data_IF_030174071265
#
_entry.id   IF_030174071265
#
_cell.length_a   1.000
_cell.length_b   1.000
_cell.length_c   1.000
_cell.angle_alpha   90.00
_cell.angle_beta   90.00
_cell.angle_gamma   90.00
#
_symmetry.space_group_name_H-M   'P 1'
#
loop_
_entity.id
_entity.type
_entity.pdbx_description
1 polymer ?
#
# COMPACT_ATOMS: atom_id res chain seq x y z
N UNK A 1 2.80 -23.07 10.98
CA UNK A 1 2.29 -22.79 9.62
C UNK A 1 1.22 -23.36 9.07
N UNK A 2 -0.16 -22.76 9.74
CA UNK A 2 -1.40 -23.37 8.73
C UNK A 2 -1.15 -24.00 7.38
N UNK A 3 -2.41 -24.77 7.60
CA UNK A 3 -2.77 -25.23 5.87
C UNK A 3 -4.38 -25.30 5.53
N UNK A 4 -4.41 -24.90 4.40
CA UNK A 4 -5.91 -24.30 3.85
C UNK A 4 -6.27 -25.25 2.59
N UNK A 5 -7.61 -26.16 2.87
CA UNK A 5 -7.88 -26.89 1.50
C UNK A 5 -8.44 -25.58 0.60
N UNK A 6 -7.97 -25.57 -0.77
CA UNK A 6 -8.31 -24.32 -1.37
C UNK A 6 -8.49 -25.00 -2.93
N UNK A 7 -9.37 -24.88 -3.52
CA UNK A 7 -9.53 -25.07 -5.13
C UNK A 7 -9.32 -26.55 -5.45
N UNK A 8 -8.96 -27.59 -4.49
CA UNK A 8 -9.14 -28.84 -4.35
C UNK A 8 -7.60 -29.30 -4.12
N UNK A 9 -6.65 -28.50 -3.82
CA UNK A 9 -5.16 -28.71 -2.96
C UNK A 9 -5.31 -27.90 -1.24
N UNK A 10 -4.07 -28.57 -0.98
CA UNK A 10 -4.19 -28.35 0.42
C UNK A 10 -2.89 -27.07 -0.04
N UNK A 11 -2.57 -26.22 0.24
CA UNK A 11 -1.97 -25.04 0.31
C UNK A 11 -1.59 -24.93 1.57
N UNK A 12 -0.56 -23.82 1.83
CA UNK A 12 0.14 -22.91 3.22
C UNK A 12 -0.37 -21.77 3.37
N UNK A 13 -0.40 -21.03 4.29
CA UNK A 13 -0.48 -19.56 4.41
C UNK A 13 0.53 -18.59 3.81
N UNK A 14 1.75 -19.06 3.24
CA UNK A 14 2.50 -17.95 2.14
C UNK A 14 2.04 -18.36 1.13
N UNK A 15 1.08 -19.13 0.41
CA UNK A 15 0.51 -19.54 -0.88
C UNK A 15 -0.93 -18.68 -0.74
N UNK A 16 -1.59 -19.32 0.28
CA UNK A 16 -2.50 -18.82 0.65
C UNK A 16 -2.56 -17.19 0.57
N UNK A 17 -1.47 -16.15 0.98
CA UNK A 17 -1.18 -14.99 1.20
C UNK A 17 -1.14 -14.31 -0.40
N UNK A 18 -0.32 -15.18 -1.22
CA UNK A 18 0.09 -14.99 -2.69
C UNK A 18 -1.45 -14.90 -3.23
N UNK A 19 -2.00 -15.78 -3.16
CA UNK A 19 -3.87 -16.08 -3.59
C UNK A 19 -4.45 -14.60 -3.26
N UNK A 20 -4.45 -14.39 -1.63
CA UNK A 20 -5.01 -12.65 -1.49
C UNK A 20 -4.27 -11.84 -2.10
N UNK A 21 -3.59 -11.61 -1.97
CA UNK A 21 -2.86 -10.43 -2.67
C UNK A 21 -2.84 -10.16 -3.72
N UNK A 22 -2.97 -10.91 -4.89
CA UNK A 22 -3.01 -11.58 -5.82
C UNK A 22 -4.51 -10.85 -6.42
N UNK A 23 -5.46 -11.35 -5.86
CA UNK A 23 -7.11 -11.45 -6.21
C UNK A 23 -7.66 -10.37 -5.19
N UNK A 24 -7.55 -10.02 -4.35
CA UNK A 24 -7.52 -8.80 -3.23
C UNK A 24 -8.57 -9.30 -2.68
N UNK A 25 -9.23 -8.97 -1.92
CA UNK A 25 -10.91 -9.11 -0.92
C UNK A 25 -11.81 -8.40 -0.75
N UNK A 26 -12.85 -8.97 -0.76
CA UNK A 26 -14.16 -8.23 -0.56
C UNK A 26 -14.22 -7.83 1.50
N UNK A 27 -14.04 -6.72 1.73
CA UNK A 27 -14.20 -6.12 2.91
C UNK A 27 -15.29 -5.93 3.41
N UNK A 28 -16.11 -6.45 4.53
CA UNK A 28 -17.53 -6.12 5.26
C UNK A 28 -17.10 -4.95 5.65
N UNK A 29 -18.26 -3.72 5.55
CA UNK A 29 -18.21 -2.42 6.31
C UNK A 29 -18.26 -2.82 7.99
N UNK A 30 -18.83 -3.81 8.30
CA UNK A 30 -18.93 -4.07 9.86
C UNK A 30 -17.37 -4.28 10.47
N UNK A 31 -16.48 -4.88 9.27
CA UNK A 31 -15.19 -5.22 9.78
C UNK A 31 -14.50 -3.38 10.11
N UNK A 32 -14.61 -2.60 9.24
CA UNK A 32 -14.12 -1.75 9.22
C UNK A 32 -15.09 -0.59 10.09
N UNK A 33 -16.25 -0.78 10.39
CA UNK A 33 -16.88 -0.08 11.61
C UNK A 33 -16.68 -0.40 13.28
N UNK A 34 -16.37 -2.08 13.29
CA UNK A 34 -15.79 -2.65 14.78
C UNK A 34 -13.96 -2.24 15.23
N UNK A 35 -13.39 -2.39 13.77
CA UNK A 35 -12.07 -2.31 13.87
C UNK A 35 -10.92 -1.20 13.48
N UNK A 36 -11.22 -0.29 12.83
CA UNK A 36 -10.72 0.73 12.24
C UNK A 36 -10.16 1.99 13.45
N UNK A 37 -11.29 1.66 14.95
CA UNK A 37 -11.31 2.47 15.66
C UNK A 37 -9.79 2.12 17.15
N UNK A 38 -9.80 0.77 16.80
CA UNK A 38 -8.67 0.55 17.40
C UNK A 38 -7.30 -0.54 17.00
N UNK A 39 -7.41 -0.65 15.70
CA UNK A 39 -6.51 -0.93 15.01
C UNK A 39 -5.73 -0.67 13.95
N UNK A 40 -5.11 -0.49 12.97
CA UNK A 40 -4.50 0.21 11.85
C UNK A 40 -5.05 -0.36 10.99
N UNK A 41 -6.51 0.15 10.50
CA UNK A 41 -7.11 -0.68 9.19
C UNK A 41 -8.53 0.77 8.77
N UNK A 42 -7.70 1.31 7.53
CA UNK A 42 -8.72 2.57 7.19
C UNK A 42 -9.40 2.10 6.29
N UNK A 43 -11.00 2.69 5.80
CA UNK A 43 -11.37 2.80 4.44
C UNK A 43 -10.60 3.61 3.24
N UNK A 44 -9.48 4.26 3.58
CA UNK A 44 -9.11 5.22 2.39
C UNK A 44 -7.73 4.09 1.80
N UNK A 45 -7.87 4.09 0.34
CA UNK A 45 -6.96 3.64 -0.47
C UNK A 45 -5.36 3.74 -0.27
N UNK A 46 -5.41 5.05 0.30
CA UNK A 46 -3.64 4.98 0.47
C UNK A 46 -3.29 4.69 1.74
N UNK A 47 -3.76 3.87 2.53
CA UNK A 47 -3.74 3.57 4.39
C UNK A 47 -2.65 2.33 4.29
N UNK A 48 -2.60 1.88 3.16
CA UNK A 48 -1.69 0.17 2.66
C UNK A 48 -2.29 -0.60 3.78
N UNK A 49 -3.30 -1.49 4.60
CA UNK A 49 -4.00 -2.30 5.26
C UNK A 49 -3.20 -3.62 4.86
N UNK A 50 -2.95 -4.10 6.35
CA UNK A 50 -2.55 -5.43 6.00
C UNK A 50 -3.76 -6.12 7.20
N UNK A 51 -3.77 -7.64 7.00
CA UNK A 51 -3.96 -8.44 7.52
C UNK A 51 -3.14 -9.56 8.20
N UNK A 52 -3.23 -9.99 9.53
CA UNK A 52 -2.16 -10.95 10.12
C UNK A 52 -2.92 -12.39 10.56
N UNK A 53 -2.60 -13.23 9.53
CA UNK A 53 -3.03 -14.97 9.90
C UNK A 53 -2.89 -15.00 11.22
N UNK A 54 -3.75 -16.30 11.43
CA UNK A 54 -3.26 -16.97 12.93
C UNK A 54 -2.02 -17.73 13.18
N UNK A 55 -1.66 -17.94 12.37
CA UNK A 55 -0.04 -18.29 12.27
C UNK A 55 0.88 -17.31 11.98
N UNK A 56 0.45 -15.97 12.29
CA UNK A 56 1.27 -14.68 11.80
C UNK A 56 1.63 -14.17 10.46
N UNK A 57 1.15 -14.74 9.55
CA UNK A 57 1.80 -14.81 8.38
C UNK A 57 1.00 -13.44 7.82
N UNK A 58 1.42 -12.12 7.94
CA UNK A 58 1.31 -10.76 6.85
C UNK A 58 0.91 -11.07 5.13
N UNK A 59 -0.30 -10.36 5.41
CA UNK A 59 -0.88 -10.44 3.94
C UNK A 59 -1.60 -9.05 3.58
N UNK A 60 -0.71 -8.34 2.87
CA UNK A 60 -1.62 -6.79 2.69
C UNK A 60 -2.54 -7.15 1.99
N UNK A 61 -3.65 -5.77 2.49
CA UNK A 61 -5.17 -6.36 2.57
C UNK A 61 -5.53 -5.30 1.48
N UNK A 62 -6.04 -5.31 0.42
CA UNK A 62 -6.31 -4.75 -1.17
C UNK A 62 -8.09 -4.86 -0.88
N UNK A 63 -8.36 -4.03 -0.67
CA UNK A 63 -10.49 -3.91 -0.93
C UNK A 63 -11.19 -3.92 -1.72
N UNK A 64 -10.78 -4.71 -2.80
CA UNK A 64 -11.60 -4.92 -4.03
C UNK A 64 -13.09 -4.13 -4.40
N UNK A 65 -14.12 -4.22 -2.86
CA UNK A 65 -15.19 -3.20 -3.13
C UNK A 65 -15.11 -1.69 -3.32
N UNK A 66 -13.54 -0.77 -2.83
CA UNK A 66 -13.05 0.57 -3.20
C UNK A 66 -12.58 0.41 -3.92
N UNK A 67 -11.81 -0.37 -4.55
CA UNK A 67 -10.89 0.10 -6.24
C UNK A 67 -11.84 -0.14 -7.08
N UNK A 68 -13.17 -0.77 -6.83
CA UNK A 68 -14.18 -0.86 -8.32
C UNK A 68 -14.85 0.45 -8.26
N UNK A 69 -15.18 0.97 -7.16
CA UNK A 69 -16.11 2.17 -6.62
C UNK A 69 -14.82 3.53 -7.41
N UNK A 70 -13.79 3.59 -6.71
CA UNK A 70 -13.15 4.21 -7.65
C UNK A 70 -12.68 4.17 -9.22
N UNK A 71 -12.12 2.97 -9.70
CA UNK A 71 -12.29 3.10 -10.93
C UNK A 71 -13.38 3.49 -11.73
N UNK A 72 -14.78 3.52 -10.77
CA UNK A 72 -16.11 3.40 -11.77
C UNK A 72 -16.00 5.29 -11.84
N UNK A 73 -15.41 6.06 -10.69
CA UNK A 73 -15.61 7.26 -10.77
C UNK A 73 -14.61 8.08 -11.59
N UNK A 74 -13.39 7.21 -11.68
CA UNK A 74 -12.35 7.54 -13.12
C UNK A 74 -13.02 7.54 -14.78
N UNK A 75 -13.81 7.09 -14.71
CA UNK A 75 -14.50 7.01 -16.07
C UNK A 75 -14.62 8.07 -16.78
N UNK A 76 -13.49 8.45 -17.49
CA UNK A 76 -13.71 8.70 -18.68
C UNK A 76 -13.92 7.48 -19.35
N UNK A 77 -14.68 8.12 -21.01
CA UNK A 77 -15.50 7.44 -21.46
C UNK A 77 -14.52 6.85 -22.66
N UNK A 78 -12.76 6.73 -22.37
CA UNK A 78 -11.73 6.69 -23.44
C UNK A 78 -11.11 5.17 -22.70
N UNK A 79 -12.00 4.75 -21.73
CA UNK A 79 -11.04 3.38 -20.87
C UNK A 79 -11.92 2.23 -20.79
N UNK A 80 -12.67 2.19 -22.18
CA UNK A 80 -13.35 0.42 -22.03
C UNK A 80 -12.75 -0.44 -21.63
N UNK A 81 -11.37 -0.44 -21.89
CA UNK A 81 -10.14 -1.46 -21.43
C UNK A 81 -10.39 -1.48 -20.24
N UNK A 82 -10.38 -1.03 -19.55
CA UNK A 82 -10.48 -1.09 -18.10
C UNK A 82 -12.06 -1.48 -17.64
N UNK A 83 -13.02 -1.75 -18.19
CA UNK A 83 -14.43 -2.37 -18.36
C UNK A 83 -14.00 -3.93 -18.05
N UNK A 84 -13.27 -4.29 -19.20
CA UNK A 84 -13.13 -5.62 -19.26
C UNK A 84 -12.18 -5.79 -18.47
N UNK A 85 -11.30 -5.54 -17.61
CA UNK A 85 -10.45 -5.96 -16.42
C UNK A 85 -11.41 -5.90 -15.19
N UNK A 86 -12.47 -4.96 -15.27
CA UNK A 86 -13.34 -4.91 -14.20
C UNK A 86 -14.24 -6.36 -13.65
N UNK A 87 -14.43 -7.02 -14.75
CA UNK A 87 -15.04 -8.17 -14.73
C UNK A 87 -14.11 -9.59 -14.68
N UNK A 88 -12.72 -8.92 -14.67
CA UNK A 88 -11.94 -10.15 -14.57
C UNK A 88 -11.22 -9.71 -12.70
N UNK A 89 -11.76 -8.23 -12.19
CA UNK A 89 -11.63 -8.10 -10.57
C UNK A 89 -12.58 -9.07 -9.64
N UNK A 90 -13.59 -9.62 -9.98
CA UNK A 90 -14.09 -10.35 -9.06
C UNK A 90 -13.36 -11.21 -8.21
N UNK A 91 -13.08 -10.81 -7.02
CA UNK A 91 -12.32 -11.65 -5.73
C UNK A 91 -13.35 -12.53 -5.21
N UNK A 92 -13.12 -14.03 -5.00
CA UNK A 92 -14.16 -14.83 -4.45
C UNK A 92 -13.84 -14.64 -2.58
N UNK A 93 -12.17 -14.36 -2.44
CA UNK A 93 -11.54 -13.78 -0.79
C UNK A 93 -12.72 -12.79 -0.41
N UNK A 94 -13.26 -12.57 0.78
CA UNK A 94 -14.13 -12.01 1.56
C UNK A 94 -13.80 -12.08 3.10
N UNK A 95 -13.69 -10.92 3.87
CA UNK A 95 -13.42 -10.52 5.06
C UNK A 95 -14.89 -10.23 5.88
N UNK A 96 -14.86 -11.05 6.74
CA UNK A 96 -16.00 -10.93 7.60
C UNK A 96 -16.31 -10.90 8.88
N UNK A 97 -17.55 -10.96 9.47
CA UNK A 97 -17.24 -11.04 11.30
C UNK A 97 -18.02 -12.60 11.39
N UNK A 98 -16.93 -13.52 12.29
CA UNK A 98 -17.74 -14.48 12.88
C UNK A 98 -17.52 -14.54 14.06
N UNK A 99 -18.14 -14.76 14.92
CA UNK A 99 -17.58 -14.93 16.16
C UNK A 99 -17.19 -13.62 17.03
N UNK A 100 -17.70 -12.47 16.78
CA UNK A 100 -17.29 -11.03 17.39
C UNK A 100 -15.77 -11.09 16.96
N UNK A 101 -15.08 -11.73 15.97
CA UNK A 101 -13.55 -11.44 15.15
C UNK A 101 -13.71 -11.09 13.49
N UNK A 102 -12.48 -11.13 13.41
CA UNK A 102 -12.68 -11.03 11.44
C UNK A 102 -11.97 -12.24 10.89
N UNK A 103 -12.85 -12.62 10.25
CA UNK A 103 -12.37 -13.92 9.45
C UNK A 103 -12.70 -13.74 8.21
N UNK A 104 -11.39 -14.52 7.44
CA UNK A 104 -11.21 -14.67 6.07
C UNK A 104 -12.05 -16.07 5.93
N UNK A 105 -12.46 -15.71 4.52
CA UNK A 105 -13.36 -16.46 3.62
C UNK A 105 -12.69 -16.63 2.34
N UNK A 106 -12.95 -17.72 1.40
CA UNK A 106 -13.21 -17.61 0.57
C UNK A 106 -14.75 -18.70 -0.32
N UNK A 107 -15.12 -17.84 -0.86
CA UNK A 107 -16.28 -18.20 -0.88
C UNK A 107 -17.23 -18.07 -0.03
N UNK A 108 -17.95 -19.24 0.70
CA UNK A 108 -18.47 -19.25 2.04
C UNK A 108 -17.96 -20.30 3.23
N UNK A 109 -16.53 -20.55 2.18
CA UNK A 109 -15.43 -21.66 3.44
C UNK A 109 -14.81 -20.67 4.36
N UNK A 110 -14.96 -20.93 5.50
CA UNK A 110 -14.34 -20.39 6.84
C UNK A 110 -13.02 -20.93 6.34
N UNK A 111 -11.75 -19.81 6.48
CA UNK A 111 -10.42 -20.15 6.21
C UNK A 111 -9.66 -19.99 7.26
N UNK A 112 -9.39 -18.50 7.82
CA UNK A 112 -8.63 -18.09 9.01
C UNK A 112 -9.66 -17.61 10.14
N UNK A 113 -9.46 -16.95 11.27
CA UNK A 113 -9.42 -15.90 11.92
C UNK A 113 -8.36 -15.01 11.52
N UNK A 114 -8.23 -13.54 11.41
CA UNK A 114 -7.17 -12.84 11.17
C UNK A 114 -6.79 -11.52 11.87
N UNK A 115 -6.46 -11.25 12.85
CA UNK A 115 -5.60 -9.77 13.13
C UNK A 115 -5.74 -8.74 12.60
N UNK A 116 -5.16 -7.25 13.22
CA UNK A 116 -4.86 -6.06 12.83
C UNK A 116 -4.12 -5.50 13.50
N UNK A 117 -3.05 -5.01 12.52
CA UNK A 117 -1.85 -4.26 13.53
C UNK A 117 -2.39 -2.96 14.57
N UNK A 118 -1.76 -3.30 15.55
CA UNK A 118 -2.06 -2.25 16.40
C UNK A 118 -2.75 -0.22 16.08
N UNK A 119 -3.27 0.10 16.67
CA UNK A 119 -3.68 1.32 15.91
C UNK A 119 -2.47 2.33 16.26
N UNK A 120 -2.84 3.31 15.14
CA UNK A 120 -1.46 4.51 14.95
C UNK A 120 -1.95 5.59 14.51
N UNK A 121 -1.44 6.47 14.80
CA UNK A 121 -2.10 8.03 14.07
C UNK A 121 -0.99 8.39 12.59
N UNK A 122 -0.17 7.70 12.05
CA UNK A 122 1.07 8.12 11.42
C UNK A 122 0.20 8.47 10.29
N UNK A 123 -0.91 7.93 9.55
CA UNK A 123 -1.32 8.73 8.50
C UNK A 123 -2.49 10.00 9.14
N UNK A 124 -2.21 10.51 10.08
CA UNK A 124 -3.08 11.45 10.45
C UNK A 124 -2.08 12.39 10.50
N UNK A 125 -0.72 12.49 10.90
CA UNK A 125 0.68 13.02 10.70
C UNK A 125 0.77 13.99 9.49
N UNK A 126 1.69 15.06 9.40
CA UNK A 126 2.52 16.02 9.05
C UNK A 126 3.63 15.55 9.31
N UNK A 127 4.23 16.43 8.01
CA UNK A 127 5.92 17.30 8.46
C UNK A 127 5.72 18.44 9.39
N UNK A 128 7.05 18.79 9.37
CA UNK A 128 7.12 20.47 9.68
C UNK A 128 6.93 21.53 8.76
N UNK A 129 6.88 21.14 7.16
CA UNK A 129 6.85 21.65 6.05
C UNK A 129 4.95 21.73 5.79
N UNK A 130 4.41 20.71 6.38
CA UNK A 130 3.02 20.21 6.43
C UNK A 130 3.02 19.41 5.45
N UNK A 131 3.73 18.79 4.86
CA UNK A 131 3.63 17.32 3.94
C UNK A 131 2.86 16.48 4.30
N UNK A 132 1.23 15.81 4.31
CA UNK A 132 1.19 14.76 4.95
C UNK A 132 1.40 13.46 4.28
N UNK A 133 1.85 12.59 5.56
CA UNK A 133 2.02 11.44 5.56
C UNK A 133 1.49 10.14 4.59
N UNK A 134 0.27 10.53 4.77
CA UNK A 134 -0.92 9.71 3.85
C UNK A 134 -0.71 9.86 2.43
N UNK A 135 -0.27 9.14 1.65
CA UNK A 135 -0.08 9.52 0.39
C UNK A 135 1.42 9.66 -0.15
N UNK A 136 2.41 9.93 0.88
CA UNK A 136 3.16 10.73 0.62
C UNK A 136 4.31 8.84 1.00
N UNK A 137 4.03 8.27 2.07
CA UNK A 137 4.81 7.38 3.06
C UNK A 137 3.47 6.42 2.95
N UNK A 138 3.88 4.89 3.39
CA UNK A 138 3.35 4.06 3.40
C UNK A 138 3.78 3.22 4.70
N UNK A 139 3.43 2.25 5.49
CA UNK A 139 3.29 1.16 6.51
C UNK A 139 3.04 -0.11 5.89
N UNK A 140 4.31 -0.31 5.39
CA UNK A 140 4.51 -1.78 4.61
C UNK A 140 4.78 -2.94 5.91
N UNK A 141 3.08 -4.29 5.81
CA UNK A 141 3.91 -5.06 7.02
C UNK A 141 3.32 -4.58 8.30
N UNK A 142 4.35 -4.96 9.17
CA UNK A 142 4.39 -4.11 10.25
C UNK A 142 5.52 -3.58 10.98
N UNK A 143 6.34 -3.83 10.29
CA UNK A 143 7.89 -2.83 10.54
C UNK A 143 8.78 -2.66 9.33
N UNK A 144 7.94 -2.35 8.59
CA UNK A 144 8.28 -1.10 7.52
C UNK A 144 7.72 0.07 7.07
N UNK A 145 8.57 1.21 7.06
CA UNK A 145 8.08 2.65 6.26
C UNK A 145 8.92 2.80 5.25
N UNK A 146 7.84 3.01 3.54
CA UNK A 146 7.74 3.14 2.57
C UNK A 146 7.38 4.46 2.15
N UNK A 147 8.37 5.05 1.14
CA UNK A 147 8.27 6.21 0.66
C UNK A 147 8.74 6.31 -1.11
N UNK A 148 8.62 7.27 -1.49
CA UNK A 148 8.65 7.44 -3.16
C UNK A 148 9.96 8.57 -3.65
N UNK A 149 11.33 8.04 -3.80
CA UNK A 149 12.52 8.91 -3.97
C UNK A 149 12.35 9.26 -5.35
N UNK A 150 11.93 8.65 -6.21
CA UNK A 150 12.51 8.89 -7.19
C UNK A 150 10.86 8.96 -8.60
N UNK A 151 9.92 9.84 -7.55
CA UNK A 151 8.75 10.44 -8.55
C UNK A 151 9.27 12.07 -9.23
N UNK A 152 8.36 12.03 -10.70
CA UNK A 152 8.03 10.84 -11.30
C UNK A 152 8.71 10.28 -12.16
N UNK A 153 8.72 9.33 -12.78
CA UNK A 153 9.15 8.08 -13.64
C UNK A 153 9.69 8.73 -15.03
N UNK A 154 10.83 9.29 -15.21
CA UNK A 154 10.58 9.74 -17.01
C UNK A 154 10.60 8.94 -17.56
N UNK A 155 10.67 7.81 -17.69
CA UNK A 155 10.80 6.73 -18.72
C UNK A 155 8.98 6.63 -18.67
N UNK A 156 8.27 6.46 -17.70
CA UNK A 156 6.84 6.04 -18.39
C UNK A 156 6.56 8.04 -18.45
N UNK A 157 6.99 9.21 -18.11
CA UNK A 157 6.37 10.27 -18.33
C UNK A 157 6.57 10.33 -20.30
N UNK A 158 7.86 9.77 -20.91
CA UNK A 158 8.11 9.96 -21.90
C UNK A 158 7.79 9.05 -23.09
N UNK A 159 6.84 7.98 -22.46
CA UNK A 159 5.48 7.49 -23.06
C UNK A 159 6.51 5.70 -22.98
N UNK A 160 7.00 5.12 -22.13
CA UNK A 160 7.87 4.24 -21.94
C UNK A 160 7.69 3.73 -20.83
N UNK A 161 5.90 3.27 -20.40
CA UNK A 161 5.73 3.07 -18.80
C UNK A 161 5.78 1.35 -18.91
N UNK A 162 6.09 0.90 -17.69
CA UNK A 162 6.47 -0.60 -17.51
C UNK A 162 4.78 -1.26 -17.53
N UNK A 163 4.59 -2.29 -18.62
CA UNK A 163 3.61 -2.41 -18.39
C UNK A 163 2.81 -3.09 -16.94
N UNK A 164 3.36 -3.19 -16.07
CA UNK A 164 2.75 -3.62 -14.84
C UNK A 164 2.71 -2.55 -13.44
N UNK A 165 3.30 -1.40 -13.95
CA UNK A 165 3.34 -0.17 -13.15
C UNK A 165 2.09 0.72 -12.59
N UNK A 166 1.53 0.87 -12.16
CA UNK A 166 0.45 1.34 -11.84
C UNK A 166 1.10 2.91 -11.52
N UNK A 167 1.27 3.64 -11.14
CA UNK A 167 1.90 4.57 -11.17
C UNK A 167 3.01 5.14 -12.22
N UNK A 168 3.54 4.10 -13.06
CA UNK A 168 4.16 4.57 -14.77
C UNK A 168 2.91 4.66 -15.89
N UNK A 169 1.43 4.12 -15.53
CA UNK A 169 0.23 4.34 -16.70
C UNK A 169 0.04 5.63 -16.15
N UNK A 170 -0.09 5.83 -14.65
CA UNK A 170 -0.66 7.76 -14.17
C UNK A 170 0.27 8.44 -14.64
N UNK A 171 1.61 8.66 -14.53
CA UNK A 171 2.52 9.96 -15.43
C UNK A 171 2.86 9.54 -16.55
N UNK A 172 2.48 8.54 -17.22
CA UNK A 172 2.29 8.74 -18.60
C UNK A 172 0.96 9.66 -19.12
N UNK A 173 -0.07 9.22 -18.26
CA UNK A 173 -1.09 9.77 -18.86
C UNK A 173 -1.65 11.09 -18.09
N UNK A 174 -0.83 11.91 -16.67
CA UNK A 174 -0.61 12.96 -16.47
C UNK A 174 0.19 13.77 -17.62
N UNK A 175 1.31 13.00 -18.63
CA UNK A 175 2.31 13.90 -19.17
C UNK A 175 1.88 14.24 -20.74
N UNK A 176 0.74 12.95 -21.02
CA UNK A 176 -0.17 13.35 -22.24
C UNK A 176 -1.15 14.08 -22.64
N UNK A 177 -1.78 14.39 -21.03
CA UNK A 177 -2.50 15.68 -21.34
C UNK A 177 -1.86 16.92 -20.79
N UNK A 178 -0.25 17.12 -20.54
CA UNK A 178 -0.15 18.02 -19.88
C UNK A 178 -0.17 18.60 -18.59
N UNK A 179 -0.84 17.98 -18.34
CA UNK A 179 -0.90 18.13 -16.30
C UNK A 179 0.39 18.03 -15.52
N UNK A 180 0.45 18.82 -14.28
CA UNK A 180 2.02 18.98 -13.68
C UNK A 180 1.72 16.92 -12.96
N UNK A 181 3.24 16.40 -12.68
CA UNK A 181 3.45 15.21 -12.48
C UNK A 181 3.95 15.27 -10.88
N UNK A 182 3.42 14.17 -10.28
CA UNK A 182 4.10 14.43 -8.73
C UNK A 182 5.41 14.51 -8.51
N UNK A 183 5.85 15.71 -7.38
CA UNK A 183 6.77 15.97 -7.17
C UNK A 183 7.27 14.77 -6.41
N UNK A 184 9.07 14.18 -5.54
CA UNK A 184 9.52 13.60 -5.26
C UNK A 184 8.57 14.19 -3.53
N UNK A 185 9.11 13.43 -2.81
CA UNK A 185 9.17 13.82 -1.45
C UNK A 185 10.48 14.26 -0.62
N UNK A 186 10.28 15.41 -0.29
CA UNK A 186 12.21 16.07 0.10
C UNK A 186 12.87 15.04 1.10
N UNK A 187 14.52 15.45 1.11
CA UNK A 187 14.71 14.37 1.96
C UNK A 187 14.43 14.80 3.48
N UNK A 188 14.12 15.91 3.69
CA UNK A 188 14.03 16.61 5.27
C UNK A 188 12.80 15.90 5.64
N UNK A 189 11.83 15.90 4.87
CA UNK A 189 10.70 15.45 4.81
C UNK A 189 10.83 13.78 4.88
N UNK A 190 11.11 13.57 4.35
CA UNK A 190 11.42 11.68 4.38
C UNK A 190 11.80 11.39 5.44
N UNK A 191 13.10 12.21 5.84
CA UNK A 191 13.84 11.89 7.45
C UNK A 191 13.10 11.85 8.32
N UNK A 192 11.74 12.86 8.28
CA UNK A 192 11.12 13.39 9.60
C UNK A 192 10.11 12.02 9.26
N UNK A 193 9.65 11.48 8.34
CA UNK A 193 8.64 10.88 8.40
C UNK A 193 9.18 9.29 8.89
N UNK A 194 10.42 8.53 8.95
CA UNK A 194 11.00 8.20 9.18
C UNK A 194 11.51 8.35 10.50
N UNK A 195 11.85 8.84 11.59
CA UNK A 195 11.99 9.06 12.67
C UNK A 195 10.51 9.19 13.44
N UNK A 196 9.61 9.56 12.65
CA UNK A 196 8.45 9.42 13.16
C UNK A 196 7.75 7.62 13.47
N UNK A 197 8.32 7.48 11.83
CA UNK A 197 7.61 5.77 11.66
C UNK A 197 8.48 4.81 12.82
N UNK A 198 9.73 5.38 13.46
CA UNK A 198 10.58 4.29 14.06
C UNK A 198 10.39 4.83 15.45
N UNK A 199 10.36 5.95 16.41
CA UNK A 199 9.88 6.20 17.06
C UNK A 199 8.79 6.01 18.00
N UNK A 200 7.61 5.98 17.11
CA UNK A 200 6.17 6.32 17.55
C UNK A 200 5.46 5.01 16.85
N UNK A 201 5.89 4.42 15.92
CA UNK A 201 5.02 3.17 15.35
C UNK A 201 5.76 1.72 15.22
N UNK A 202 7.15 2.30 15.94
CA UNK A 202 7.91 0.65 15.92
C UNK A 202 8.51 0.35 14.67
N UNK A 203 8.40 0.85 13.53
CA UNK A 203 8.94 0.30 12.05
C UNK A 203 10.65 0.34 12.57
N UNK A 204 10.99 -0.87 12.20
CA UNK A 204 12.63 -1.14 12.47
C UNK A 204 13.09 -0.74 10.95
N UNK A 205 12.92 -0.76 9.80
CA UNK A 205 13.14 -1.33 8.39
C UNK A 205 12.95 -0.11 7.56
N UNK A 206 13.48 0.25 6.87
CA UNK A 206 12.82 1.43 5.86
C UNK A 206 13.03 1.21 4.42
N UNK A 207 11.69 1.23 3.57
CA UNK A 207 11.59 0.84 1.88
C UNK A 207 12.33 2.49 1.09
N UNK A 208 13.27 2.88 0.22
CA UNK A 208 13.18 3.37 -0.44
C UNK A 208 12.93 3.04 -1.71
N UNK A 209 11.73 3.49 -2.63
CA UNK A 209 11.73 2.84 -4.14
C UNK A 209 10.79 4.27 -4.44
N UNK A 210 10.48 3.95 -6.00
CA UNK A 210 10.92 4.78 -7.51
C UNK A 210 10.53 4.44 -8.33
N UNK A 211 10.57 5.42 -9.01
CA UNK A 211 10.24 5.39 -11.05
C UNK A 211 12.15 5.54 -11.56
N UNK A 212 12.08 5.91 -12.38
CA UNK A 212 13.46 5.79 -12.82
C UNK A 212 13.48 7.23 -13.99
N UNK A 213 15.11 7.80 -13.57
CA UNK A 213 15.49 8.92 -14.35
C UNK A 213 16.18 8.38 -15.81
N UNK A 214 16.69 9.49 -16.91
CA UNK A 214 17.52 9.36 -17.67
C UNK A 214 18.92 10.08 -17.32
N UNK A 215 19.21 10.40 -16.02
CA UNK A 215 19.96 11.18 -15.26
C UNK A 215 20.97 10.03 -13.77
N UNK A 216 21.62 8.89 -14.04
CA UNK A 216 22.08 8.15 -12.77
C UNK A 216 22.80 9.23 -11.66
N UNK A 217 23.34 9.99 -12.11
CA UNK A 217 24.07 10.78 -11.06
C UNK A 217 23.16 12.04 -10.34
N UNK A 218 21.55 12.03 -10.69
CA UNK A 218 20.44 12.43 -10.56
C UNK A 218 19.56 11.84 -9.78
N UNK A 219 19.90 10.40 -9.81
CA UNK A 219 19.02 8.94 -9.04
C UNK A 219 19.99 8.92 -7.79
N UNK A 220 21.25 8.93 -8.13
CA UNK A 220 22.06 8.58 -6.91
C UNK A 220 22.59 10.00 -6.00
N UNK A 221 22.36 10.98 -6.62
CA UNK A 221 21.75 12.09 -5.81
C UNK A 221 20.47 12.46 -4.38
N UNK A 222 19.87 11.58 -5.68
CA UNK A 222 18.13 11.77 -4.67
C UNK A 222 18.63 10.83 -3.36
N UNK A 223 19.10 9.53 -3.72
CA UNK A 223 19.17 8.24 -2.81
C UNK A 223 20.04 9.11 -1.80
N UNK A 224 21.39 9.54 -1.88
CA UNK A 224 21.94 9.74 -1.07
C UNK A 224 21.75 10.57 -0.12
N UNK A 225 20.78 11.88 -0.77
CA UNK A 225 20.45 13.08 0.07
C UNK A 225 19.64 12.34 1.40
N UNK A 226 18.39 11.69 1.02
CA UNK A 226 17.93 10.89 1.63
C UNK A 226 18.54 10.27 3.04
N UNK A 227 19.22 9.22 2.22
CA UNK A 227 20.25 8.57 3.64
C UNK A 227 21.02 9.34 4.90
N UNK A 228 21.43 10.73 3.94
CA UNK A 228 21.84 11.46 4.82
C UNK A 228 21.07 12.33 5.69
N UNK A 229 19.72 12.59 5.23
CA UNK A 229 18.88 13.34 6.22
C UNK A 229 18.78 12.40 7.18
N UNK A 230 17.96 10.65 6.76
CA UNK A 230 17.74 9.86 8.00
C UNK A 230 19.13 9.74 8.86
N UNK A 231 20.09 9.77 8.35
CA UNK A 231 20.93 9.34 9.46
C UNK A 231 21.58 10.37 10.42
N UNK A 232 20.99 12.11 9.47
CA UNK A 232 21.75 12.88 10.75
C UNK A 232 20.37 13.20 11.55
N UNK A 233 19.14 12.98 11.94
CA UNK A 233 17.88 13.22 12.19
C UNK A 233 18.05 11.73 13.30
N UNK A 234 18.70 10.56 12.88
CA UNK A 234 18.92 9.65 13.90
C UNK A 234 20.30 10.03 14.67
N UNK A 235 20.77 10.76 14.69
CA UNK A 235 22.39 10.67 15.25
C UNK A 235 21.71 12.34 16.45
N UNK A 236 20.73 12.54 16.45
CA UNK A 236 20.25 13.36 17.54
C UNK A 236 20.59 12.47 18.74
N UNK A 237 21.32 13.35 19.70
CA UNK A 237 21.21 12.35 21.17
C UNK A 237 20.25 12.95 22.03
N UNK A 238 19.86 12.27 22.63
CA UNK A 238 18.50 12.15 23.81
C UNK A 238 19.51 13.03 25.18
#
# INVERSE_FOLDING_TARGET
MNHYDLLGERIDSVELKCLVVSRGVKVSKDVYRRFAKTNRLGVNPLMCNCMIFSDGVIAQLTDMGFHLGYLTGILSWDKLKLLKYARELETKFSLRILDEKPALFYEDTFLDFVSFPPKTDFYGQKTSSGLPFIGNAVLQGVDWVAFQCLWPCEYAASGKPCQFCFSGAEHESLARRNKNLPEPVGATEAAEIVKYAIEKVGCNSIQITGGSTFNSARESGYITSYLEAINQMGSSPD
#
